data_IF_822158418027
#
_entry.id   IF_822158418027
#
_cell.length_a   1.000
_cell.length_b   1.000
_cell.length_c   1.000
_cell.angle_alpha   90.00
_cell.angle_beta   90.00
_cell.angle_gamma   90.00
#
_symmetry.space_group_name_H-M   'P 1'
#
loop_
_entity.id
_entity.type
_entity.pdbx_description
1 polymer ?
#
# COMPACT_ATOMS: atom_id res chain seq x y z
N UNK A 1 -3.68 7.40 -53.74
CA UNK A 1 -3.44 5.71 -53.48
C UNK A 1 -2.60 5.38 -55.03
N UNK A 2 -1.40 5.04 -53.97
CA UNK A 2 -1.03 4.11 -52.90
C UNK A 2 0.57 3.88 -52.76
N UNK A 3 1.18 4.53 -51.75
CA UNK A 3 2.19 4.95 -51.06
C UNK A 3 2.58 3.43 -50.02
N UNK A 4 2.56 2.21 -50.76
CA UNK A 4 2.84 0.91 -49.93
C UNK A 4 3.24 -0.06 -50.09
N UNK A 5 4.67 -0.27 -50.36
CA UNK A 5 5.40 -1.42 -49.88
C UNK A 5 7.33 -1.11 -49.63
N UNK A 6 7.34 -0.94 -48.80
CA UNK A 6 8.77 -0.05 -48.71
C UNK A 6 9.04 -0.45 -47.77
N UNK A 7 8.00 -1.63 -46.60
CA UNK A 7 8.98 -2.45 -45.52
C UNK A 7 9.01 -3.81 -45.30
N UNK A 8 9.48 -4.73 -46.47
CA UNK A 8 9.85 -6.03 -46.27
C UNK A 8 11.59 -6.33 -46.73
N UNK A 9 12.30 -5.47 -46.61
CA UNK A 9 13.54 -5.58 -46.40
C UNK A 9 13.74 -5.31 -44.68
N UNK A 10 14.06 -5.24 -44.17
CA UNK A 10 15.08 -5.89 -42.74
C UNK A 10 15.17 -7.25 -41.95
N UNK A 11 16.50 -7.78 -42.26
CA UNK A 11 16.65 -8.98 -41.95
C UNK A 11 17.04 -8.66 -40.49
N UNK A 12 16.93 -9.00 -39.80
CA UNK A 12 17.23 -8.62 -38.13
C UNK A 12 18.88 -9.06 -38.04
N UNK A 13 19.45 -8.89 -37.67
CA UNK A 13 20.55 -9.65 -36.74
C UNK A 13 20.74 -11.04 -36.47
N UNK A 14 21.28 -12.10 -36.24
CA UNK A 14 21.21 -13.15 -34.89
C UNK A 14 21.73 -12.33 -33.50
N UNK A 15 21.55 -12.46 -32.33
CA UNK A 15 22.04 -12.34 -31.21
C UNK A 15 21.13 -10.93 -30.95
N UNK A 16 20.32 -10.31 -31.33
CA UNK A 16 19.26 -9.04 -30.70
C UNK A 16 18.31 -9.94 -29.38
N UNK A 17 18.66 -9.14 -28.46
CA UNK A 17 17.54 -9.27 -27.42
C UNK A 17 16.47 -8.81 -27.82
N UNK A 18 15.69 -9.41 -28.68
CA UNK A 18 14.29 -8.74 -28.09
C UNK A 18 13.50 -8.64 -26.93
N UNK A 19 13.45 -7.47 -26.55
CA UNK A 19 13.00 -6.82 -25.27
C UNK A 19 11.32 -6.82 -26.03
N UNK A 20 10.79 -8.33 -25.77
CA UNK A 20 9.30 -8.39 -26.04
C UNK A 20 8.13 -7.64 -25.27
N UNK A 21 8.23 -6.30 -25.56
CA UNK A 21 7.16 -5.74 -25.21
C UNK A 21 6.30 -6.33 -25.47
N UNK A 22 5.36 -7.18 -24.66
CA UNK A 22 4.06 -7.66 -25.74
C UNK A 22 3.21 -6.38 -25.46
N UNK A 23 3.03 -5.82 -26.54
CA UNK A 23 2.06 -4.85 -26.28
C UNK A 23 1.00 -5.19 -26.71
N UNK A 24 0.06 -6.20 -25.81
CA UNK A 24 -1.29 -6.59 -25.80
C UNK A 24 -1.74 -6.60 -24.24
N UNK A 25 -1.11 -5.89 -23.36
CA UNK A 25 -1.77 -5.55 -22.19
C UNK A 25 -2.44 -4.17 -21.94
N UNK A 26 -3.11 -3.52 -22.62
CA UNK A 26 -3.82 -2.68 -22.20
C UNK A 26 -3.37 -1.76 -21.50
N UNK A 27 -2.33 -0.82 -22.29
CA UNK A 27 -1.94 -0.02 -20.70
C UNK A 27 -3.44 0.83 -19.55
N UNK A 28 -3.68 0.13 -18.56
CA UNK A 28 -4.93 0.66 -17.74
C UNK A 28 -4.53 2.12 -17.80
N UNK A 29 -3.34 2.66 -17.01
CA UNK A 29 -2.84 4.15 -16.45
C UNK A 29 -2.66 4.86 -17.72
N UNK A 30 -2.36 4.45 -18.70
CA UNK A 30 -2.90 5.23 -20.37
C UNK A 30 -4.10 5.76 -20.08
N UNK A 31 -4.92 4.45 -20.36
CA UNK A 31 -6.19 4.75 -20.90
C UNK A 31 -7.58 5.19 -19.87
N UNK A 32 -6.82 4.90 -18.34
CA UNK A 32 -7.71 5.73 -17.20
C UNK A 32 -6.65 5.42 -16.08
N UNK A 33 -5.98 6.42 -15.82
CA UNK A 33 -5.64 6.24 -14.14
C UNK A 33 -6.48 6.17 -13.23
N UNK A 34 -6.69 4.85 -12.19
CA UNK A 34 -7.59 4.81 -11.22
C UNK A 34 -6.76 5.53 -9.47
N UNK A 35 -5.71 5.90 -9.87
CA UNK A 35 -5.31 6.41 -8.39
C UNK A 35 -5.20 7.90 -8.34
N UNK A 36 -5.77 7.46 -7.18
CA UNK A 36 -6.01 8.69 -6.71
C UNK A 36 -4.93 9.53 -5.67
N UNK A 37 -5.00 10.86 -5.57
CA UNK A 37 -4.16 11.44 -4.79
C UNK A 37 -2.95 11.47 -4.82
N UNK A 38 -1.94 11.22 -6.55
CA UNK A 38 -1.32 11.68 -6.70
C UNK A 38 -0.43 9.79 -6.55
N UNK A 39 -1.12 8.99 -5.92
CA UNK A 39 -0.24 7.61 -6.30
C UNK A 39 0.12 7.43 -7.45
N UNK A 40 1.25 6.27 -7.49
CA UNK A 40 1.95 5.82 -8.75
C UNK A 40 0.35 4.89 -9.19
N UNK A 41 0.58 5.14 -10.57
CA UNK A 41 -0.12 4.05 -11.56
C UNK A 41 0.87 2.86 -11.78
N UNK A 42 0.61 1.67 -11.49
CA UNK A 42 1.47 0.76 -12.37
C UNK A 42 0.41 -0.53 -13.25
N UNK A 43 0.30 -0.97 -14.35
CA UNK A 43 -0.36 -1.47 -15.39
C UNK A 43 0.57 -2.84 -15.44
N UNK A 44 -0.16 -4.00 -14.60
CA UNK A 44 -0.25 -5.59 -14.83
C UNK A 44 -1.05 -6.13 -15.75
N UNK A 45 -0.48 -7.42 -15.29
CA UNK A 45 -1.43 -8.72 -16.64
C UNK A 45 -2.67 -8.77 -15.88
N UNK A 46 -2.76 -8.62 -14.34
CA UNK A 46 -4.60 -8.38 -13.28
C UNK A 46 -4.68 -7.84 -13.11
N UNK A 47 -4.70 -5.81 -13.92
CA UNK A 47 -5.13 -5.06 -13.78
C UNK A 47 -3.82 -3.41 -13.36
N UNK A 48 -4.69 -2.68 -13.37
CA UNK A 48 -3.92 -1.11 -12.68
C UNK A 48 -3.85 -1.71 -11.46
N UNK A 49 -2.16 -1.13 -10.53
CA UNK A 49 -2.35 -1.12 -8.99
C UNK A 49 -1.78 0.20 -8.74
N UNK A 50 -2.17 0.41 -7.38
CA UNK A 50 -1.50 2.20 -6.83
C UNK A 50 -0.75 2.08 -6.10
N UNK A 51 0.37 2.25 -6.26
CA UNK A 51 1.61 2.24 -5.16
C UNK A 51 1.26 3.80 -4.01
N UNK A 52 0.51 3.60 -3.24
CA UNK A 52 0.54 4.86 -2.14
C UNK A 52 1.92 5.05 -0.90
N UNK A 53 2.88 5.08 -1.52
CA UNK A 53 3.98 4.77 -0.49
C UNK A 53 4.32 6.14 -0.09
N UNK A 54 4.19 7.08 -1.04
CA UNK A 54 4.67 8.83 -1.17
C UNK A 54 3.36 10.02 -0.70
N UNK A 55 2.34 9.32 -0.47
CA UNK A 55 1.14 10.11 0.02
C UNK A 55 0.93 10.04 1.19
N UNK A 56 0.54 10.76 1.73
CA UNK A 56 -0.75 10.77 3.04
C UNK A 56 -2.18 10.24 2.83
N UNK A 57 -2.17 8.49 1.79
CA UNK A 57 -3.51 8.25 1.22
C UNK A 57 -2.89 6.80 1.27
N UNK A 58 -4.06 5.66 1.06
CA UNK A 58 -4.10 4.41 1.24
C UNK A 58 -5.18 4.11 1.19
N UNK A 59 -5.41 2.62 0.84
CA UNK A 59 -6.23 2.06 -0.07
C UNK A 59 -6.05 1.48 -1.36
N UNK A 60 -6.95 0.74 -2.17
CA UNK A 60 -6.37 -0.11 -3.40
C UNK A 60 -6.08 1.23 -4.53
N UNK A 61 -6.94 2.46 -4.58
CA UNK A 61 -6.69 3.14 -4.71
C UNK A 61 -6.20 4.14 -4.55
N UNK A 62 -5.61 4.57 -3.43
CA UNK A 62 -5.11 5.50 -2.54
C UNK A 62 -6.46 6.80 -2.06
N UNK A 63 -7.16 6.22 -2.06
CA UNK A 63 -8.96 6.55 -2.05
C UNK A 63 -9.18 7.29 -0.61
N UNK A 64 -8.23 6.68 0.43
CA UNK A 64 -8.43 6.91 2.02
C UNK A 64 -7.25 7.46 2.58
N UNK A 65 -7.95 8.96 3.76
CA UNK A 65 -6.93 9.09 4.19
C UNK A 65 -6.03 7.84 4.94
N UNK A 66 -4.82 8.52 5.04
CA UNK A 66 -3.84 7.42 6.15
C UNK A 66 -4.32 7.89 7.32
N UNK A 67 -4.35 7.33 8.46
CA UNK A 67 -4.44 7.26 9.97
C UNK A 67 -2.98 8.48 10.30
N UNK A 68 -3.72 9.89 10.58
CA UNK A 68 -2.27 10.32 11.07
C UNK A 68 -0.78 10.27 12.33
N UNK A 69 0.14 10.11 11.79
CA UNK A 69 1.16 9.57 12.44
C UNK A 69 1.53 9.75 14.38
N UNK A 70 0.61 10.62 14.18
CA UNK A 70 0.15 11.30 15.88
C UNK A 70 -1.11 11.51 15.60
N UNK A 71 -1.43 10.64 17.44
CA UNK A 71 -2.84 10.58 18.17
C UNK A 71 -2.85 11.79 19.27
N UNK A 72 -4.15 12.33 19.32
CA UNK A 72 -4.44 13.15 20.50
C UNK A 72 -5.55 12.36 21.52
N UNK A 73 -5.55 12.03 22.28
CA UNK A 73 -6.36 11.31 23.59
C UNK A 73 -6.82 12.12 24.24
N UNK A 74 -8.21 12.56 24.63
CA UNK A 74 -9.09 13.45 25.76
C UNK A 74 -9.12 12.39 26.79
N UNK A 75 -9.36 11.01 26.91
CA UNK A 75 -8.93 10.49 27.83
C UNK A 75 -9.74 9.33 27.81
N UNK A 76 -11.23 8.83 27.09
CA UNK A 76 -11.71 7.63 26.60
C UNK A 76 -11.56 7.00 25.51
N UNK A 77 -10.26 7.87 24.94
CA UNK A 77 -10.33 7.76 23.43
C UNK A 77 -8.58 6.29 23.35
N UNK A 78 -8.94 5.49 22.62
CA UNK A 78 -7.85 4.78 22.27
C UNK A 78 -7.40 3.99 21.20
N UNK A 79 -6.04 3.79 20.92
CA UNK A 79 -5.17 2.90 19.60
C UNK A 79 -5.92 1.57 20.10
N UNK A 80 -6.03 0.57 18.99
CA UNK A 80 -5.50 -0.80 19.15
C UNK A 80 -5.02 -1.43 17.58
N UNK A 81 -4.23 -2.44 17.86
CA UNK A 81 -4.07 -3.15 16.66
C UNK A 81 -4.28 -4.00 17.06
N UNK A 82 -4.71 -5.21 16.07
CA UNK A 82 -5.22 -6.30 16.08
C UNK A 82 -3.97 -7.32 15.27
N UNK A 83 -3.02 -7.54 15.95
CA UNK A 83 -1.41 -8.68 15.87
C UNK A 83 -1.85 -9.94 14.97
N UNK A 84 -3.48 -10.23 15.19
CA UNK A 84 -3.90 -11.74 14.92
C UNK A 84 -4.29 -11.91 13.78
N UNK A 85 -4.16 -10.60 12.67
CA UNK A 85 -4.95 -10.30 11.07
C UNK A 85 -4.01 -10.56 10.09
N UNK A 86 -2.93 -10.67 10.24
CA UNK A 86 -1.96 -10.69 9.37
C UNK A 86 -1.74 -11.75 8.18
N UNK A 87 -3.08 -12.73 8.53
CA UNK A 87 -3.44 -13.71 7.20
C UNK A 87 -2.41 -14.75 7.08
N UNK A 88 -1.30 -14.35 8.17
CA UNK A 88 -0.54 -15.96 8.22
C UNK A 88 -0.12 -16.47 9.59
N UNK A 89 0.78 -17.29 10.10
CA UNK A 89 1.28 -17.82 11.23
C UNK A 89 1.37 -16.85 11.83
N UNK A 90 1.38 -16.54 13.14
CA UNK A 90 1.25 -15.42 14.56
C UNK A 90 2.46 -15.17 14.29
N UNK A 91 2.43 -14.06 14.40
CA UNK A 91 4.07 -12.89 14.81
C UNK A 91 4.87 -13.52 16.34
N UNK A 92 5.20 -14.63 16.13
CA UNK A 92 6.05 -14.60 17.53
C UNK A 92 6.93 -14.43 17.38
N UNK A 93 7.21 -13.37 17.30
CA UNK A 93 8.56 -12.63 17.89
C UNK A 93 9.21 -12.88 19.15
N UNK A 94 10.24 -13.73 19.94
CA UNK A 94 10.55 -13.86 20.75
C UNK A 94 10.65 -12.32 21.84
N UNK A 95 11.34 -11.24 21.03
CA UNK A 95 11.39 -9.70 21.29
C UNK A 95 10.95 -9.03 20.32
N UNK A 96 9.93 -7.75 21.07
CA UNK A 96 9.29 -6.73 20.71
C UNK A 96 10.06 -5.36 21.23
N UNK A 97 10.21 -4.58 20.06
CA UNK A 97 10.74 -2.98 20.72
C UNK A 97 9.43 -1.86 20.16
N UNK A 98 8.84 -1.58 21.19
CA UNK A 98 8.01 0.00 20.82
C UNK A 98 8.50 0.73 21.53
N UNK A 99 9.30 1.95 20.56
CA UNK A 99 8.94 3.05 20.85
C UNK A 99 8.00 4.44 21.01
N UNK A 100 7.57 4.99 21.99
CA UNK A 100 6.15 6.44 22.20
C UNK A 100 7.26 7.63 22.41
N UNK A 101 6.75 8.66 21.69
CA UNK A 101 6.47 10.25 21.94
C UNK A 101 5.02 10.58 22.56
N UNK A 102 5.77 10.99 23.45
CA UNK A 102 4.26 11.65 23.81
C UNK A 102 4.50 12.83 25.29
N UNK A 103 3.10 13.89 24.77
CA UNK A 103 3.11 14.85 25.50
C UNK A 103 1.56 14.76 26.57
N UNK A 104 1.63 15.34 27.96
CA UNK A 104 0.51 15.30 28.66
C UNK A 104 0.45 16.29 29.39
N UNK A 105 -0.68 16.50 30.12
CA UNK A 105 -0.99 17.62 31.09
C UNK A 105 -1.48 16.57 32.78
N UNK A 106 -1.53 14.90 32.50
CA UNK A 106 -2.00 14.58 33.11
C UNK A 106 -1.06 13.93 33.97
N UNK A 107 -0.63 14.18 35.66
CA UNK A 107 0.16 13.28 36.54
C UNK A 107 0.23 12.15 36.28
N UNK A 108 -1.01 11.20 35.58
CA UNK A 108 -1.06 9.54 35.74
C UNK A 108 -2.12 9.54 34.26
N UNK A 109 -1.52 8.19 33.43
CA UNK A 109 -2.20 7.66 32.44
C UNK A 109 -1.57 6.56 31.90
N UNK A 110 -2.58 5.48 31.21
CA UNK A 110 -2.14 4.76 30.37
C UNK A 110 -1.55 4.73 29.13
N UNK A 111 -0.15 4.06 29.05
CA UNK A 111 0.34 4.54 27.40
C UNK A 111 0.09 3.70 26.27
N UNK A 112 0.41 2.35 26.89
CA UNK A 112 0.24 1.07 26.38
C UNK A 112 0.30 -0.03 26.72
N UNK A 113 -0.81 -0.96 26.39
CA UNK A 113 -0.87 -2.05 26.87
C UNK A 113 -1.19 -3.36 25.72
N UNK A 114 -0.69 -4.87 25.99
CA UNK A 114 -0.96 -5.92 25.23
C UNK A 114 -1.67 -6.68 25.92
N UNK A 115 -2.92 -7.23 24.97
CA UNK A 115 -3.70 -8.11 25.98
C UNK A 115 -4.09 -9.34 24.77
N UNK A 116 -4.86 -10.19 25.03
CA UNK A 116 -5.27 -10.90 24.21
C UNK A 116 -6.70 -10.52 23.92
N UNK A 117 -7.25 -10.56 22.42
CA UNK A 117 -8.35 -9.97 22.42
C UNK A 117 -9.10 -9.93 22.75
N UNK A 118 -9.93 -11.22 23.06
CA UNK A 118 -10.96 -11.79 24.11
C UNK A 118 -10.90 -11.17 25.76
N UNK A 119 -9.78 -10.58 26.23
CA UNK A 119 -9.50 -9.87 27.50
C UNK A 119 -10.35 -7.90 27.18
N UNK A 120 -9.69 -7.68 25.89
CA UNK A 120 -10.41 -6.25 25.95
C UNK A 120 -11.64 -6.07 25.71
N UNK A 121 -12.37 -6.72 25.03
CA UNK A 121 -14.10 -6.46 24.67
C UNK A 121 -14.76 -6.86 26.11
N UNK A 122 -13.99 -7.77 27.37
CA UNK A 122 -14.88 -8.09 28.51
C UNK A 122 -14.81 -6.92 29.47
N UNK A 123 -14.23 -5.75 28.86
CA UNK A 123 -14.38 -4.70 29.72
C UNK A 123 -15.29 -3.27 29.49
N UNK A 124 -16.06 -3.67 28.82
CA UNK A 124 -17.20 -2.43 28.93
C UNK A 124 -18.31 -2.41 29.42
#
# INVERSE_FOLDING_TARGET
MEMENWLSQYHQPPGTIHIQLRTNVTDACERHDPCQHGGICISTDSGPICECRNVEYEGTYCERDKAPSEATFRGTEFLSYDLGQTGGEPIVSAQDAITLYFRTRQPNGLLFYTAPVATILNRR
#
